data_IF_740124811660
#
_entry.id   IF_740124811660
#
_cell.length_a   1.000
_cell.length_b   1.000
_cell.length_c   1.000
_cell.angle_alpha   90.00
_cell.angle_beta   90.00
_cell.angle_gamma   90.00
#
_symmetry.space_group_name_H-M   'P 1'
#
loop_
_entity.id
_entity.type
_entity.pdbx_description
1 polymer ?
#
# COMPACT_ATOMS: atom_id res chain seq x y z
N UNK A 1 -18.42 -2.18 21.73
CA UNK A 1 -17.09 -3.06 21.09
C UNK A 1 -17.18 -2.57 19.69
N UNK A 2 -16.11 -1.76 19.41
CA UNK A 2 -15.79 -1.33 17.89
C UNK A 2 -15.30 -2.67 17.71
N UNK A 3 -15.93 -3.50 16.04
CA UNK A 3 -15.56 -4.33 15.51
C UNK A 3 -14.79 -3.99 13.67
N UNK A 4 -13.41 -4.22 13.73
CA UNK A 4 -12.77 -4.53 12.54
C UNK A 4 -12.56 -5.70 11.86
N UNK A 5 -12.27 -5.43 10.16
CA UNK A 5 -11.84 -6.39 9.84
C UNK A 5 -11.00 -6.27 8.57
N UNK A 6 -10.21 -6.74 7.52
CA UNK A 6 -9.42 -6.34 6.83
C UNK A 6 -9.80 -6.71 5.39
N UNK A 7 -10.85 -5.73 4.39
CA UNK A 7 -10.54 -5.87 3.04
C UNK A 7 -9.07 -6.24 2.19
N UNK A 8 -9.66 -6.86 1.03
CA UNK A 8 -8.37 -7.25 0.35
C UNK A 8 -8.40 -6.62 -0.78
N UNK A 9 -7.81 -5.76 -1.89
CA UNK A 9 -8.00 -5.53 -3.19
C UNK A 9 -6.33 -6.02 -4.32
N UNK A 10 -7.01 -6.47 -5.02
CA UNK A 10 -5.83 -7.46 -5.84
C UNK A 10 -4.98 -6.44 -6.33
N UNK A 11 -3.63 -5.83 -6.33
CA UNK A 11 -2.39 -5.45 -7.13
C UNK A 11 -1.94 -6.65 -7.93
N UNK A 12 -2.22 -6.23 -9.27
CA UNK A 12 -2.07 -6.34 -10.93
C UNK A 12 -0.57 -6.46 -11.27
N UNK A 13 0.01 -7.97 -11.77
CA UNK A 13 1.01 -7.29 -13.00
C UNK A 13 0.89 -7.43 -13.80
N UNK A 14 0.95 -5.95 -14.72
CA UNK A 14 0.27 -5.40 -15.82
C UNK A 14 0.95 -5.87 -16.92
N UNK A 15 1.80 -6.96 -17.42
CA UNK A 15 2.26 -8.01 -18.18
C UNK A 15 1.89 -9.23 -18.07
N UNK A 16 1.67 -10.00 -16.84
CA UNK A 16 1.18 -11.26 -16.76
C UNK A 16 -0.62 -11.39 -16.72
N UNK A 17 -0.80 -9.68 -15.89
CA UNK A 17 -2.57 -9.66 -15.63
C UNK A 17 -2.88 -10.73 -14.68
N UNK A 18 -1.61 -10.89 -13.43
CA UNK A 18 -1.84 -12.18 -12.66
C UNK A 18 -1.83 -10.77 -10.86
N UNK A 19 -2.80 -11.31 -10.35
CA UNK A 19 -2.86 -10.70 -9.02
C UNK A 19 -1.27 -11.50 -8.47
N UNK A 20 -0.51 -10.45 -7.71
CA UNK A 20 1.09 -10.81 -7.48
C UNK A 20 0.90 -10.57 -6.19
N UNK A 21 -0.56 -9.51 -5.57
CA UNK A 21 -0.63 -8.84 -3.81
C UNK A 21 -1.49 -8.93 -3.97
N UNK A 22 -2.28 -8.18 -2.70
CA UNK A 22 -3.46 -7.83 -1.87
C UNK A 22 -2.93 -6.39 -0.64
N UNK A 23 -3.69 -5.32 -1.06
CA UNK A 23 -3.51 -4.41 0.16
C UNK A 23 -4.82 -5.14 0.95
N UNK A 24 -4.32 -4.83 2.46
CA UNK A 24 -5.00 -4.85 2.93
C UNK A 24 -5.82 -3.77 3.58
N UNK A 25 -7.19 -3.63 3.44
CA UNK A 25 -7.68 -2.09 3.57
C UNK A 25 -8.69 -2.18 5.21
N UNK A 26 -8.38 -1.28 6.35
CA UNK A 26 -9.41 -1.55 6.99
C UNK A 26 -10.26 -0.99 7.20
N UNK A 27 -11.38 -1.62 7.43
CA UNK A 27 -13.06 -1.53 7.55
C UNK A 27 -13.55 -1.58 9.28
N UNK A 28 -14.43 -0.60 9.83
CA UNK A 28 -14.65 -0.69 10.92
C UNK A 28 -16.61 -1.40 10.60
N UNK A 29 -17.03 -2.26 11.36
CA UNK A 29 -18.80 -2.21 11.21
C UNK A 29 -19.42 -0.94 11.70
N UNK A 30 -20.62 -0.80 11.23
CA UNK A 30 -21.17 -0.04 11.84
C UNK A 30 -22.80 -0.88 11.93
N UNK A 31 -22.99 -0.74 13.14
CA UNK A 31 -24.30 -2.02 13.89
C UNK A 31 -25.08 -1.08 13.60
N UNK A 32 -25.55 0.02 13.17
CA UNK A 32 -26.48 0.78 12.90
C UNK A 32 -27.15 0.72 11.60
N UNK A 33 -26.32 0.60 10.56
CA UNK A 33 -26.58 0.66 9.22
C UNK A 33 -26.19 -1.16 8.78
N UNK A 34 -25.86 -2.05 9.71
CA UNK A 34 -25.32 -3.36 9.23
C UNK A 34 -24.27 -3.25 7.79
N UNK A 35 -23.23 -2.13 7.79
CA UNK A 35 -22.64 -2.60 6.66
C UNK A 35 -20.94 -2.10 7.64
N UNK A 36 -20.02 -2.53 6.35
CA UNK A 36 -18.73 -2.02 7.03
C UNK A 36 -18.27 -0.88 5.98
N UNK A 37 -17.80 -0.01 6.93
CA UNK A 37 -17.44 1.62 6.19
C UNK A 37 -16.18 1.99 6.87
N UNK A 38 -15.21 2.57 6.34
CA UNK A 38 -13.92 3.39 6.67
C UNK A 38 -14.14 3.62 7.84
N UNK A 39 -12.89 3.17 8.69
CA UNK A 39 -13.15 3.12 10.24
C UNK A 39 -12.58 4.89 10.02
N UNK A 40 -13.28 5.60 11.41
CA UNK A 40 -13.18 7.42 11.78
C UNK A 40 -11.89 7.45 12.30
N UNK A 41 -10.98 6.56 12.64
CA UNK A 41 -9.77 6.61 13.07
C UNK A 41 -8.72 4.75 12.65
N UNK A 42 -7.53 5.25 12.10
CA UNK A 42 -7.14 4.35 11.40
C UNK A 42 -5.92 3.82 12.50
N UNK A 43 -6.04 4.81 13.36
CA UNK A 43 -4.62 3.76 14.37
C UNK A 43 -5.10 2.95 15.42
N UNK A 44 -5.23 1.80 14.75
CA UNK A 44 -5.53 0.42 15.83
C UNK A 44 -4.38 -0.01 16.30
N UNK A 45 -4.15 -0.98 17.14
CA UNK A 45 -3.09 -1.66 17.91
C UNK A 45 -2.77 -2.58 16.67
N UNK A 46 -1.23 -2.38 17.21
CA UNK A 46 -0.44 -3.20 16.04
C UNK A 46 -1.03 -4.53 16.53
N UNK A 47 -1.01 -5.09 17.78
CA UNK A 47 -1.44 -6.40 18.19
C UNK A 47 -2.90 -6.69 17.22
N UNK A 48 -3.87 -5.61 17.41
CA UNK A 48 -5.15 -5.95 16.38
C UNK A 48 -5.03 -5.80 15.12
N UNK A 49 -3.79 -4.98 14.13
CA UNK A 49 -3.68 -4.85 12.95
C UNK A 49 -3.02 -6.72 12.63
N UNK A 50 -2.13 -7.66 13.43
CA UNK A 50 -1.60 -8.70 13.33
C UNK A 50 -2.47 -9.80 13.18
N UNK A 51 -3.59 -9.45 14.39
CA UNK A 51 -4.69 -10.52 14.04
C UNK A 51 -5.60 -10.54 12.77
N UNK A 52 -6.13 -9.28 12.62
CA UNK A 52 -6.63 -9.33 11.73
C UNK A 52 -5.93 -9.53 10.42
N UNK A 53 -4.45 -8.83 10.16
CA UNK A 53 -3.58 -9.79 9.26
C UNK A 53 -3.82 -11.77 9.25
N UNK A 54 -3.20 -12.07 10.30
CA UNK A 54 -4.04 -13.57 10.18
C UNK A 54 -4.67 -14.23 9.49
N UNK A 55 -5.99 -13.56 9.77
CA UNK A 55 -7.48 -13.75 9.65
C UNK A 55 -7.62 -13.87 8.04
N UNK A 56 -7.43 -12.39 7.95
CA UNK A 56 -6.96 -12.45 5.59
C UNK A 56 -6.06 -13.49 5.21
N UNK A 57 -5.01 -13.19 5.81
CA UNK A 57 -4.17 -14.80 4.81
C UNK A 57 -4.62 -15.99 4.96
N UNK A 58 -5.39 -16.32 5.98
CA UNK A 58 -6.39 -17.67 6.38
C UNK A 58 -6.99 -17.82 4.95
N UNK A 59 -7.36 -16.76 4.32
CA UNK A 59 -8.65 -16.32 3.06
C UNK A 59 -8.13 -16.21 1.85
N UNK A 60 -6.76 -15.71 1.20
CA UNK A 60 -6.24 -15.02 0.29
C UNK A 60 -5.54 -16.45 -0.21
N UNK A 61 -5.38 -16.50 -1.38
CA UNK A 61 -4.72 -17.42 -2.04
C UNK A 61 -3.71 -16.91 -2.44
N UNK A 62 -3.26 -15.73 -3.00
CA UNK A 62 -1.36 -15.03 -3.12
C UNK A 62 -1.58 -14.53 -1.82
N UNK A 63 -0.67 -14.92 -0.75
CA UNK A 63 0.40 -14.35 0.49
C UNK A 63 0.92 -13.31 0.68
N UNK A 64 0.94 -12.49 -0.63
CA UNK A 64 1.70 -11.32 -0.38
C UNK A 64 0.65 -10.10 0.28
N UNK A 65 1.17 -9.43 1.27
CA UNK A 65 0.22 -8.27 1.41
C UNK A 65 0.65 -7.24 1.65
N UNK A 66 0.10 -5.81 1.70
CA UNK A 66 0.70 -4.62 1.87
C UNK A 66 -0.62 -4.01 3.25
N UNK A 67 0.09 -3.27 4.30
CA UNK A 67 -0.54 -3.06 4.97
C UNK A 67 -0.18 -1.22 5.26
N UNK A 68 -1.26 -0.38 5.55
CA UNK A 68 -0.89 0.57 5.76
C UNK A 68 -0.26 1.49 7.65
N UNK A 69 0.48 2.12 7.58
CA UNK A 69 1.01 2.16 8.76
C UNK A 69 1.42 4.14 8.72
N UNK A 70 0.65 4.74 10.08
CA UNK A 70 0.79 6.20 10.28
C UNK A 70 2.44 6.36 10.43
N UNK A 71 2.35 7.35 10.35
CA UNK A 71 3.88 8.52 10.63
C UNK A 71 4.23 7.97 11.85
N UNK A 72 2.85 7.69 12.94
CA UNK A 72 3.30 7.41 14.22
C UNK A 72 3.24 6.42 14.80
N UNK A 73 2.90 5.35 13.98
CA UNK A 73 3.03 3.67 14.05
C UNK A 73 4.31 3.16 13.83
N UNK A 74 4.58 3.84 12.76
CA UNK A 74 6.20 3.59 11.38
C UNK A 74 7.36 4.17 12.45
N UNK A 75 7.28 5.58 13.28
CA UNK A 75 8.14 5.60 13.98
C UNK A 75 8.19 5.08 15.36
N UNK A 76 7.17 3.93 15.77
CA UNK A 76 7.31 3.74 16.96
C UNK A 76 8.27 1.81 16.75
N UNK A 77 9.26 1.99 17.74
CA UNK A 77 10.20 0.91 17.28
C UNK A 77 9.35 -0.14 17.97
N UNK A 78 8.65 -0.14 19.16
CA UNK A 78 7.90 -1.34 19.28
C UNK A 78 6.90 -2.19 18.45
N UNK A 79 6.07 -1.26 17.79
CA UNK A 79 5.11 -1.79 16.58
C UNK A 79 6.14 -2.52 15.65
N UNK A 80 7.58 -1.89 15.61
CA UNK A 80 8.38 -2.55 13.97
C UNK A 80 8.18 -3.99 15.01
N UNK A 81 9.37 -4.33 15.95
CA UNK A 81 9.45 -5.22 16.90
C UNK A 81 8.37 -6.20 16.51
N UNK A 82 7.01 -6.01 16.90
CA UNK A 82 6.05 -6.92 16.55
C UNK A 82 5.86 -7.36 15.26
N UNK A 83 6.08 -6.02 14.42
CA UNK A 83 5.69 -6.56 13.15
C UNK A 83 6.51 -7.91 12.42
N UNK A 84 7.67 -7.46 12.49
CA UNK A 84 9.05 -8.03 12.50
C UNK A 84 8.77 -9.57 12.85
N UNK A 85 8.86 -9.66 14.47
CA UNK A 85 8.21 -10.92 14.89
C UNK A 85 7.10 -11.99 14.18
N UNK A 86 5.90 -10.94 14.04
CA UNK A 86 4.75 -11.61 12.92
C UNK A 86 5.45 -12.47 11.88
N UNK A 87 6.37 -11.42 10.82
CA UNK A 87 6.43 -11.84 9.75
C UNK A 87 7.75 -12.88 9.90
N UNK A 88 8.55 -13.10 11.17
CA UNK A 88 9.07 -14.73 11.58
C UNK A 88 8.36 -15.70 11.48
N UNK A 89 7.58 -15.60 12.40
CA UNK A 89 6.52 -16.40 12.94
C UNK A 89 5.16 -16.84 12.40
N UNK A 90 5.27 -16.56 11.12
CA UNK A 90 3.91 -16.93 10.24
C UNK A 90 3.98 -17.20 9.28
N UNK A 91 4.23 -18.66 8.84
CA UNK A 91 4.83 -19.41 7.71
C UNK A 91 3.95 -18.94 6.66
N UNK A 92 2.41 -18.87 6.69
CA UNK A 92 1.24 -18.32 5.80
C UNK A 92 2.10 -17.53 4.92
N UNK A 93 2.75 -16.55 5.43
CA UNK A 93 2.97 -15.16 4.93
C UNK A 93 4.00 -15.22 3.78
N UNK A 94 3.53 -14.64 2.47
CA UNK A 94 4.83 -14.91 1.17
C UNK A 94 5.59 -13.87 1.73
N UNK A 95 4.97 -12.30 1.67
CA UNK A 95 5.43 -10.94 1.75
C UNK A 95 4.78 -10.16 2.65
N UNK A 96 5.54 -9.40 3.00
CA UNK A 96 5.00 -8.28 3.69
C UNK A 96 5.28 -6.75 3.11
N UNK A 97 4.71 -6.10 2.93
CA UNK A 97 5.00 -4.40 2.41
C UNK A 97 4.32 -3.48 3.25
N UNK A 98 4.78 -2.66 4.12
CA UNK A 98 4.50 -1.29 4.51
C UNK A 98 3.96 -0.51 4.29
N UNK A 99 2.86 0.20 3.91
CA UNK A 99 3.19 1.10 3.15
C UNK A 99 3.11 2.60 4.20
N UNK A 100 4.00 3.40 3.72
CA UNK A 100 3.68 4.55 4.39
C UNK A 100 2.66 6.02 3.72
N UNK A 101 1.51 6.51 4.72
CA UNK A 101 0.74 7.23 4.64
C UNK A 101 1.10 8.36 4.38
N UNK A 102 2.37 9.07 4.90
CA UNK A 102 2.40 10.13 4.73
C UNK A 102 4.29 9.74 4.66
N UNK A 103 5.11 10.88 4.12
CA UNK A 103 7.07 10.70 4.01
C UNK A 103 7.08 10.74 5.18
N UNK A 104 8.00 9.62 5.82
CA UNK A 104 8.76 9.81 7.52
C UNK A 104 9.80 10.78 7.52
N UNK A 105 10.10 10.92 8.26
CA UNK A 105 11.77 11.65 8.59
C UNK A 105 12.42 11.06 7.77
N UNK A 106 13.44 11.73 7.62
CA UNK A 106 14.90 11.01 6.98
C UNK A 106 15.56 9.77 7.92
N UNK A 107 15.73 10.54 9.34
CA UNK A 107 16.29 9.68 10.67
C UNK A 107 15.30 8.34 10.71
N UNK A 108 13.93 8.21 10.76
CA UNK A 108 13.14 7.40 10.71
C UNK A 108 13.33 6.18 9.77
N UNK A 109 13.14 6.56 8.75
CA UNK A 109 13.67 5.56 7.66
C UNK A 109 14.75 5.33 7.36
N UNK A 110 15.91 5.81 7.65
CA UNK A 110 17.47 5.45 8.11
C UNK A 110 17.59 4.56 9.49
N UNK A 111 16.52 4.42 10.43
CA UNK A 111 16.58 3.67 11.66
C UNK A 111 15.59 2.76 11.30
N UNK A 112 14.82 2.65 11.63
CA UNK A 112 13.50 2.02 11.66
C UNK A 112 13.05 1.54 10.92
N UNK A 113 12.91 2.12 9.43
CA UNK A 113 12.66 1.35 7.70
C UNK A 113 14.08 0.68 7.56
N UNK A 114 14.99 1.32 7.86
CA UNK A 114 16.38 -0.31 7.77
C UNK A 114 16.07 -1.60 8.54
N UNK A 115 15.90 -1.14 10.06
CA UNK A 115 15.34 -2.61 10.17
C UNK A 115 14.03 -3.53 9.60
N UNK A 116 13.54 -3.22 9.48
CA UNK A 116 12.09 -3.23 8.61
C UNK A 116 12.68 -3.98 7.61
N UNK A 117 13.31 -3.17 6.76
CA UNK A 117 14.07 -3.77 5.43
C UNK A 117 14.92 -4.95 5.68
N UNK A 118 15.79 -5.12 6.62
CA UNK A 118 16.69 -6.09 7.08
C UNK A 118 15.98 -7.21 7.55
N UNK A 119 14.78 -7.64 7.50
CA UNK A 119 13.77 -8.43 8.19
C UNK A 119 13.13 -8.81 7.58
N UNK A 120 12.94 -8.40 6.03
CA UNK A 120 12.38 -8.64 4.70
C UNK A 120 11.21 -7.93 4.61
N UNK A 121 10.88 -7.14 5.29
CA UNK A 121 9.36 -6.15 5.07
C UNK A 121 9.72 -4.86 4.37
N UNK A 122 9.02 -5.22 3.10
CA UNK A 122 9.19 -4.14 1.68
C UNK A 122 8.59 -2.48 2.55
N UNK A 123 9.07 -1.31 1.86
CA UNK A 123 8.65 -0.45 2.15
C UNK A 123 8.32 0.02 0.95
N UNK A 124 6.87 0.88 1.14
CA UNK A 124 6.51 1.55 0.19
C UNK A 124 5.85 3.05 0.76
N UNK A 125 5.89 4.48 -0.51
CA UNK A 125 5.71 5.72 -0.04
C UNK A 125 4.20 5.90 -0.68
N UNK A 126 3.34 5.64 -0.05
CA UNK A 126 1.79 6.02 -0.74
C UNK A 126 1.36 7.24 -1.35
N UNK A 127 0.35 7.32 -2.38
CA UNK A 127 -0.24 8.94 -2.62
C UNK A 127 1.39 9.70 -3.14
N UNK A 128 2.09 9.03 -3.66
CA UNK A 128 3.19 10.70 -4.43
C UNK A 128 2.46 10.84 -5.31
N UNK A 129 2.58 12.21 -5.68
CA UNK A 129 2.30 13.47 -6.54
C UNK A 129 0.39 13.60 -6.06
N UNK A 130 0.02 13.34 -5.17
CA UNK A 130 -1.43 13.65 -4.50
C UNK A 130 -1.42 14.25 -3.05
N UNK A 131 -0.98 12.97 -1.92
CA UNK A 131 -1.04 13.76 -0.55
C UNK A 131 0.10 13.63 -0.04
N UNK A 132 0.88 12.90 -0.62
CA UNK A 132 2.98 13.14 -0.35
C UNK A 132 2.82 13.56 -1.81
N UNK A 133 2.97 15.14 -2.03
CA UNK A 133 3.47 16.07 -3.21
C UNK A 133 4.72 16.47 -3.14
N UNK A 134 5.35 16.57 -2.32
CA UNK A 134 6.74 17.37 -2.29
C UNK A 134 7.62 16.63 -2.70
N UNK A 135 8.08 16.32 -3.61
CA UNK A 135 8.84 15.80 -4.36
C UNK A 135 10.38 15.83 -3.94
N UNK A 136 11.05 17.08 -3.44
CA UNK A 136 12.08 17.09 -3.12
C UNK A 136 12.83 16.40 -1.54
N UNK A 137 11.52 16.23 -0.74
CA UNK A 137 11.24 15.52 0.75
C UNK A 137 11.09 14.15 0.24
N UNK A 138 10.49 13.16 -0.94
CA UNK A 138 10.35 11.88 -1.30
C UNK A 138 11.46 11.44 -2.20
N UNK A 139 12.36 12.38 -2.61
CA UNK A 139 13.95 12.26 -3.41
C UNK A 139 14.77 11.76 -2.67
N UNK A 140 14.83 12.32 -1.32
CA UNK A 140 15.66 11.81 -0.43
C UNK A 140 15.35 10.81 0.16
N UNK A 141 13.92 10.48 0.30
CA UNK A 141 13.47 8.90 1.05
C UNK A 141 13.65 7.65 -0.09
N UNK A 142 13.79 8.09 -1.40
CA UNK A 142 13.35 6.98 -2.30
C UNK A 142 14.70 6.16 -2.85
N UNK A 143 15.56 6.38 -1.84
CA UNK A 143 16.79 5.18 -1.94
C UNK A 143 16.62 4.47 -0.49
N UNK A 144 15.81 4.65 0.24
CA UNK A 144 15.50 3.54 1.43
C UNK A 144 14.23 3.16 1.14
N UNK A 145 13.48 3.55 0.29
CA UNK A 145 12.03 2.41 -0.02
C UNK A 145 12.34 1.64 -1.33
N UNK A 146 10.94 0.45 -1.57
CA UNK A 146 10.96 -0.71 -2.56
C UNK A 146 9.94 -0.29 -3.32
N UNK A 147 8.90 0.84 -3.48
CA UNK A 147 8.03 1.23 -4.00
C UNK A 147 7.50 2.37 -3.77
N UNK A 148 6.61 3.31 -5.05
CA UNK A 148 6.43 4.66 -5.11
C UNK A 148 5.06 3.92 -5.64
N UNK A 149 4.14 4.55 -5.13
CA UNK A 149 2.43 4.41 -5.34
C UNK A 149 1.72 5.69 -6.16
N UNK A 150 1.63 5.72 -6.97
CA UNK A 150 0.81 6.66 -7.38
C UNK A 150 -0.85 6.42 -7.89
N UNK A 151 -1.56 7.58 -7.26
CA UNK A 151 -3.22 7.49 -6.98
C UNK A 151 -3.86 8.08 -7.95
N UNK A 152 -4.29 7.43 -9.04
CA UNK A 152 -5.19 8.25 -10.11
C UNK A 152 -6.45 8.83 -9.42
N UNK A 153 -7.16 7.86 -8.89
CA UNK A 153 -8.29 8.43 -8.28
C UNK A 153 -8.15 9.90 -7.17
N UNK A 154 -7.11 9.97 -6.52
CA UNK A 154 -6.76 11.24 -5.61
C UNK A 154 -6.24 12.26 -6.59
N UNK A 155 -5.62 12.41 -7.63
CA UNK A 155 -5.44 13.03 -9.22
C UNK A 155 -7.01 13.49 -9.52
N UNK A 156 -7.61 12.97 -9.39
CA UNK A 156 -8.89 13.48 -9.87
C UNK A 156 -9.93 14.09 -9.16
N UNK A 157 -9.62 13.52 -7.79
CA UNK A 157 -10.74 14.15 -6.41
C UNK A 157 -9.80 15.29 -6.30
N UNK A 158 -8.78 15.53 -6.78
CA UNK A 158 -7.69 17.27 -6.33
C UNK A 158 -7.64 17.62 -7.50
N UNK A 159 -8.50 17.49 -8.33
CA UNK A 159 -8.55 18.33 -10.02
C UNK A 159 -7.31 18.93 -10.60
N UNK A 160 -6.35 17.30 -10.29
CA UNK A 160 -5.02 17.56 -10.98
C UNK A 160 -4.52 16.90 -12.04
N UNK A 161 -5.81 16.95 -12.89
CA UNK A 161 -5.74 16.10 -14.16
C UNK A 161 -4.94 16.83 -15.73
N UNK A 162 -4.87 18.47 -15.37
CA UNK A 162 -4.09 18.52 -16.57
C UNK A 162 -2.38 18.52 -17.35
N UNK A 163 -1.80 18.33 -16.36
CA UNK A 163 -0.81 18.14 -16.14
C UNK A 163 -0.36 16.81 -15.42
N UNK A 164 -1.18 15.62 -15.90
CA UNK A 164 -1.02 14.80 -15.43
C UNK A 164 0.00 13.68 -15.61
N UNK A 165 0.22 13.85 -16.88
CA UNK A 165 1.15 13.05 -17.63
C UNK A 165 2.93 12.80 -16.96
N UNK A 166 2.29 14.97 -17.15
CA UNK A 166 4.10 15.12 -16.41
C UNK A 166 4.41 15.09 -15.11
N UNK A 167 3.24 14.53 -14.77
CA UNK A 167 3.43 14.74 -12.95
C UNK A 167 3.84 13.07 -12.85
N UNK A 168 3.08 11.96 -13.53
CA UNK A 168 3.47 10.52 -13.86
C UNK A 168 5.01 10.46 -14.16
N UNK A 169 5.15 11.18 -15.17
CA UNK A 169 6.98 11.10 -15.73
C UNK A 169 7.58 10.94 -14.92
N UNK A 170 7.55 12.26 -13.82
CA UNK A 170 8.20 13.26 -13.34
C UNK A 170 8.62 11.93 -11.93
N UNK A 171 7.74 11.13 -11.55
CA UNK A 171 7.40 10.25 -9.99
C UNK A 171 7.98 8.83 -11.15
N UNK A 172 7.76 8.22 -12.07
CA UNK A 172 8.27 7.17 -12.54
C UNK A 172 9.49 7.14 -13.04
N UNK A 173 10.32 8.47 -13.55
CA UNK A 173 11.64 8.62 -13.73
C UNK A 173 12.42 8.53 -12.77
N UNK A 174 12.09 9.59 -10.83
CA UNK A 174 12.52 9.27 -9.89
C UNK A 174 12.60 7.79 -9.76
N UNK A 175 11.23 6.73 -10.01
CA UNK A 175 11.61 5.78 -9.58
C UNK A 175 12.84 4.47 -9.83
N UNK A 176 12.44 4.90 -11.42
CA UNK A 176 13.70 3.93 -12.05
C UNK A 176 15.02 4.49 -12.32
N UNK A 177 15.56 5.65 -11.81
CA UNK A 177 16.47 5.76 -11.45
C UNK A 177 17.38 5.51 -9.90
N UNK A 178 16.39 5.17 -9.15
CA UNK A 178 16.48 4.53 -8.07
C UNK A 178 16.41 3.01 -7.90
N UNK A 179 16.00 2.33 -9.20
CA UNK A 179 15.41 1.18 -9.38
C UNK A 179 14.39 0.97 -8.19
N UNK A 180 13.37 1.14 -7.97
CA UNK A 180 12.04 1.40 -7.11
C UNK A 180 11.03 0.76 -7.70
N UNK A 181 10.08 0.31 -7.45
CA UNK A 181 8.90 0.03 -8.09
C UNK A 181 7.83 1.02 -8.19
N UNK A 182 7.41 1.15 -9.29
CA UNK A 182 6.36 2.09 -9.34
C UNK A 182 5.11 1.20 -9.56
N UNK A 183 4.17 1.63 -8.87
CA UNK A 183 2.46 1.12 -8.87
C UNK A 183 1.40 1.89 -9.28
N UNK A 184 0.89 1.80 -9.74
CA UNK A 184 -0.58 2.70 -10.06
C UNK A 184 -1.65 2.25 -9.29
N UNK A 185 -2.36 3.34 -8.63
CA UNK A 185 -4.04 3.49 -7.72
C UNK A 185 -4.79 3.93 -8.51
N UNK A 186 -6.11 3.25 -8.56
CA UNK A 186 -7.42 3.65 -8.95
C UNK A 186 -7.26 3.51 -10.50
N UNK A 187 -6.93 2.37 -11.17
CA UNK A 187 -7.05 1.55 -12.46
C UNK A 187 -8.50 1.69 -12.49
N UNK A 188 -9.62 2.79 -13.21
CA UNK A 188 -11.00 2.28 -13.41
C UNK A 188 -11.14 2.18 -14.72
N UNK A 189 -10.81 2.41 -15.94
CA UNK A 189 -10.98 2.36 -17.31
C UNK A 189 -9.69 1.46 -17.74
N UNK A 190 -10.12 1.00 -19.30
CA UNK A 190 -9.05 0.97 -20.61
C UNK A 190 -8.25 2.13 -20.68
N UNK A 191 -8.95 2.98 -20.47
CA UNK A 191 -7.96 4.58 -20.59
C UNK A 191 -6.58 4.74 -19.60
N UNK A 192 -7.06 4.62 -18.51
CA UNK A 192 -6.04 4.16 -17.26
C UNK A 192 -4.85 3.41 -17.18
N UNK A 193 -5.97 2.32 -17.81
CA UNK A 193 -4.55 0.75 -18.23
C UNK A 193 -3.12 1.32 -19.37
N UNK A 194 -4.57 1.87 -20.23
CA UNK A 194 -3.11 2.56 -21.36
C UNK A 194 -1.98 3.19 -20.58
N UNK A 195 -2.53 4.35 -19.65
CA UNK A 195 -1.56 5.60 -19.46
C UNK A 195 -0.55 4.17 -18.30
N UNK A 196 -1.11 3.64 -17.80
CA UNK A 196 -0.29 3.01 -16.70
C UNK A 196 1.12 2.34 -18.15
N UNK A 197 0.76 1.37 -19.00
CA UNK A 197 1.69 1.06 -19.58
C UNK A 197 2.63 1.76 -20.67
N UNK A 198 1.60 3.12 -20.93
CA UNK A 198 2.72 3.83 -21.30
C UNK A 198 3.70 4.71 -21.16
N UNK A 199 3.73 4.18 -19.67
CA UNK A 199 4.95 4.26 -18.80
C UNK A 199 5.54 3.32 -17.60
N UNK A 200 5.57 2.57 -18.40
CA UNK A 200 6.13 1.37 -17.65
C UNK A 200 6.12 0.79 -16.65
N UNK A 201 4.44 1.08 -15.73
CA UNK A 201 4.31 0.61 -14.54
C UNK A 201 4.28 -0.63 -14.32
N UNK A 202 4.24 -1.27 -13.63
CA UNK A 202 5.10 -2.68 -13.19
C UNK A 202 3.52 -3.07 -13.18
N UNK A 203 3.03 -2.68 -11.67
CA UNK A 203 1.34 -3.41 -11.02
C UNK A 203 1.01 -2.22 -11.03
N UNK A 204 -0.22 -2.61 -10.66
CA UNK A 204 -1.37 -1.67 -10.63
C UNK A 204 -2.74 -2.10 -9.95
N UNK A 205 -3.24 -1.38 -9.32
CA UNK A 205 -4.92 -1.89 -8.71
C UNK A 205 -5.83 -0.69 -8.97
N UNK A 206 -7.41 -1.13 -9.24
CA UNK A 206 -8.29 -0.14 -9.11
C UNK A 206 -9.75 -1.02 -9.46
N UNK A 207 -10.82 -0.72 -9.48
CA UNK A 207 -11.77 -1.02 -9.46
C UNK A 207 -12.26 -1.98 -11.12
N UNK A 208 -11.29 -1.49 -11.85
CA UNK A 208 -10.94 -2.28 -13.32
C UNK A 208 -10.56 -3.56 -13.07
N UNK A 209 -9.93 -4.16 -12.00
CA UNK A 209 -9.71 -5.05 -11.91
C UNK A 209 -10.03 -5.87 -10.35
N UNK A 210 -10.26 -5.42 -9.21
CA UNK A 210 -11.50 -5.57 -8.26
C UNK A 210 -11.51 -4.76 -7.08
N UNK A 211 -13.01 -4.83 -6.86
CA UNK A 211 -12.87 -3.75 -5.77
C UNK A 211 -12.89 -4.66 -4.22
N UNK A 212 -12.26 -3.61 -3.41
CA UNK A 212 -12.23 -3.83 -1.77
C UNK A 212 -13.62 -4.84 -1.41
N UNK A 213 -13.42 -6.26 -1.06
CA UNK A 213 -14.20 -7.07 0.04
C UNK A 213 -13.06 -7.65 0.19
N UNK A 214 -14.23 -8.73 1.66
CA UNK A 214 -13.61 -9.32 2.24
C UNK A 214 -12.89 -10.17 1.55
N UNK A 215 -11.38 -10.92 2.45
CA UNK A 215 -10.86 -12.00 1.60
C UNK A 215 -11.90 -13.24 1.62
N UNK A 216 -12.23 -13.75 0.28
CA UNK A 216 -12.30 -15.09 0.21
C UNK A 216 -11.63 -16.03 -0.34
N UNK A 217 -12.22 -17.26 0.70
CA UNK A 217 -10.98 -18.19 -0.35
C UNK A 217 -11.19 -18.29 -1.39
N UNK A 218 -11.00 -18.77 -2.83
CA UNK A 218 -11.12 -19.27 -4.06
C UNK A 218 -10.90 -20.06 -3.78
N UNK A 219 -11.86 -21.20 -4.18
CA UNK A 219 -11.58 -22.73 -4.10
C UNK A 219 -11.36 -23.33 -5.81
#
# INVERSE_FOLDING_TARGET
VITYTYFSQAIVELNTQEVVRHELLLRMWDADQKVWRLPDDFEITVAMQIKLMKRALRRLKVKNVNIKLTPSQFADADVMHKIVDFVHSTDELGSLTVELTAAPSLEDIKTIGAEYRKNGVQLAIDDVGSDCDDFDVVEKLVPYVDCLKFALQNMRAQGKMDNLEENIEQWATLAKEHNTQFTFEGIESFSDLRLAKKFDVQNAQGFYFSHPAEPVATH
#
